data_IF_644823593097
#
_entry.id   IF_644823593097
#
_cell.length_a   1.000
_cell.length_b   1.000
_cell.length_c   1.000
_cell.angle_alpha   90.00
_cell.angle_beta   90.00
_cell.angle_gamma   90.00
#
_symmetry.space_group_name_H-M   'P 1'
#
loop_
_entity.id
_entity.type
_entity.pdbx_description
1 polymer ?
#
# COMPACT_ATOMS: atom_id res chain seq x y z
N UNK A 1 -29.31 49.52 29.46
CA UNK A 1 -28.85 48.22 28.44
C UNK A 1 -28.00 47.24 29.19
N UNK A 2 -28.73 46.95 29.98
CA UNK A 2 -27.95 45.18 30.32
C UNK A 2 -28.48 43.94 30.88
N UNK A 3 -29.77 44.74 29.84
CA UNK A 3 -31.16 43.56 30.60
C UNK A 3 -31.57 42.70 29.06
N UNK A 4 -31.08 42.98 27.99
CA UNK A 4 -31.55 42.34 26.97
C UNK A 4 -30.44 41.10 26.24
N UNK A 5 -29.26 40.71 27.31
CA UNK A 5 -28.10 39.63 26.60
C UNK A 5 -28.57 38.55 27.44
N UNK A 6 -29.76 38.41 28.49
CA UNK A 6 -29.86 37.44 29.19
C UNK A 6 -30.80 36.87 28.93
N UNK A 7 -31.01 36.52 27.35
CA UNK A 7 -31.96 35.36 26.36
C UNK A 7 -31.17 34.11 27.16
N UNK A 8 -32.27 33.26 27.80
CA UNK A 8 -32.17 31.73 28.32
C UNK A 8 -32.03 30.92 26.80
N UNK A 9 -30.68 31.03 26.47
CA UNK A 9 -30.55 29.71 25.92
C UNK A 9 -29.76 28.45 26.63
N UNK A 10 -30.22 28.31 28.07
CA UNK A 10 -29.70 26.87 28.86
C UNK A 10 -30.55 26.03 28.34
N UNK A 11 -30.49 25.69 27.25
CA UNK A 11 -31.04 24.15 26.60
C UNK A 11 -29.61 23.73 26.99
N UNK A 12 -29.51 22.94 28.03
CA UNK A 12 -28.54 21.89 28.67
C UNK A 12 -27.68 21.36 27.27
N UNK A 13 -26.63 22.00 26.84
CA UNK A 13 -25.62 21.12 25.99
C UNK A 13 -25.13 20.10 26.95
N UNK A 14 -25.75 18.83 26.31
CA UNK A 14 -25.29 17.47 26.99
C UNK A 14 -23.88 17.35 26.73
N UNK A 15 -23.38 17.06 28.06
CA UNK A 15 -21.80 17.14 27.83
C UNK A 15 -21.18 16.46 26.64
N UNK A 16 -21.35 16.76 25.80
CA UNK A 16 -20.71 15.93 24.65
C UNK A 16 -19.11 15.59 24.64
N UNK A 17 -18.54 15.94 25.95
CA UNK A 17 -17.07 15.51 26.60
C UNK A 17 -17.24 14.16 27.08
N UNK A 18 -17.79 13.06 27.16
CA UNK A 18 -17.41 11.50 27.41
C UNK A 18 -17.25 10.99 26.30
N UNK A 19 -18.29 11.59 25.49
CA UNK A 19 -18.75 10.87 24.15
C UNK A 19 -17.65 11.01 23.40
N UNK A 20 -16.97 12.78 23.49
CA UNK A 20 -15.98 12.71 22.68
C UNK A 20 -14.43 11.89 23.04
N UNK A 21 -14.67 11.53 24.31
CA UNK A 21 -13.41 11.16 24.52
C UNK A 21 -13.55 9.79 24.27
N UNK A 22 -14.80 8.47 24.56
CA UNK A 22 -14.88 7.88 24.25
C UNK A 22 -14.63 7.67 22.54
N UNK A 23 -14.88 8.17 21.32
CA UNK A 23 -14.67 8.40 20.24
C UNK A 23 -13.31 8.07 20.20
N UNK A 24 -12.15 8.64 20.19
CA UNK A 24 -10.74 9.12 20.42
C UNK A 24 -10.41 7.97 21.09
N UNK A 25 -10.73 7.56 21.88
CA UNK A 25 -10.06 5.98 22.80
C UNK A 25 -10.23 4.90 21.80
N UNK A 26 -11.63 5.19 21.16
CA UNK A 26 -12.31 4.26 20.05
C UNK A 26 -10.95 4.07 18.86
N UNK A 27 -10.47 5.48 18.13
CA UNK A 27 -9.20 5.47 17.44
C UNK A 27 -8.22 5.10 17.82
N UNK A 28 -7.86 5.09 19.31
CA UNK A 28 -6.59 4.85 19.49
C UNK A 28 -6.83 2.97 19.63
N UNK A 29 -7.60 2.39 20.23
CA UNK A 29 -7.93 0.86 20.12
C UNK A 29 -7.94 0.81 18.57
N UNK A 30 -8.81 1.53 17.74
CA UNK A 30 -8.31 1.27 15.96
C UNK A 30 -6.91 0.74 15.53
N UNK A 31 -6.20 2.34 15.75
CA UNK A 31 -5.30 1.87 15.87
C UNK A 31 -4.43 0.84 16.00
N UNK A 32 -4.42 0.42 17.49
CA UNK A 32 -3.51 -0.49 18.51
C UNK A 32 -3.94 -2.00 17.43
N UNK A 33 -5.43 -2.32 17.52
CA UNK A 33 -5.49 -3.47 16.59
C UNK A 33 -5.51 -3.42 15.14
N UNK A 34 -5.00 -2.48 14.29
CA UNK A 34 -4.27 -2.47 13.07
C UNK A 34 -2.85 -2.71 12.90
N UNK A 35 -1.93 -1.72 14.32
CA UNK A 35 -0.25 -2.38 14.39
C UNK A 35 -0.73 -4.13 15.03
N UNK A 36 -1.18 -4.63 15.50
CA UNK A 36 -1.59 -5.85 16.20
C UNK A 36 -1.68 -7.00 15.05
N UNK A 37 -2.71 -6.19 14.31
CA UNK A 37 -3.48 -7.49 12.61
C UNK A 37 -1.66 -7.09 11.72
N UNK A 38 -1.05 -6.09 11.30
CA UNK A 38 -0.23 -6.24 10.69
C UNK A 38 1.22 -7.46 11.26
N UNK A 39 0.98 -7.62 12.62
CA UNK A 39 2.23 -8.59 13.20
C UNK A 39 1.01 -9.99 13.13
N UNK A 40 0.01 -10.21 13.41
CA UNK A 40 -0.36 -11.73 13.79
C UNK A 40 -1.64 -11.80 13.25
N UNK A 41 -2.15 -11.37 11.65
CA UNK A 41 -2.54 -11.97 10.47
C UNK A 41 -4.00 -11.91 11.27
N UNK A 42 -4.92 -11.15 11.76
CA UNK A 42 -5.91 -10.79 12.70
C UNK A 42 -7.46 -10.91 11.24
N UNK A 43 -8.20 -11.83 11.24
CA UNK A 43 -9.60 -11.62 10.28
C UNK A 43 -9.74 -10.67 9.79
N UNK A 44 -10.24 -10.20 7.76
CA UNK A 44 -10.57 -9.30 8.11
C UNK A 44 -11.49 -7.95 8.11
N UNK A 45 -12.48 -8.82 9.28
CA UNK A 45 -13.68 -7.96 9.61
C UNK A 45 -13.20 -7.47 10.76
N UNK A 46 -11.86 -7.83 11.44
CA UNK A 46 -11.16 -6.90 12.90
C UNK A 46 -10.59 -5.77 12.19
N UNK A 47 -10.02 -5.69 11.10
CA UNK A 47 -9.97 -4.71 10.88
C UNK A 47 -10.73 -3.53 9.62
N UNK A 48 -11.50 -3.89 9.06
CA UNK A 48 -12.64 -3.28 8.93
C UNK A 48 -13.60 -2.42 10.45
N UNK A 49 -13.26 -3.15 11.50
CA UNK A 49 -13.76 -2.45 12.69
C UNK A 49 -12.98 -1.56 12.88
N UNK A 50 -11.88 -1.45 12.85
CA UNK A 50 -10.69 -0.63 12.76
C UNK A 50 -10.75 0.60 12.63
N UNK A 51 -10.84 0.35 11.25
CA UNK A 51 -11.32 1.48 10.55
C UNK A 51 -12.24 1.89 10.56
N UNK A 52 -13.51 1.47 11.11
CA UNK A 52 -14.81 2.29 11.11
C UNK A 52 -14.52 3.12 12.20
N UNK A 53 -13.89 2.42 13.63
CA UNK A 53 -13.37 2.97 14.82
C UNK A 53 -12.63 4.52 14.17
N UNK A 54 -11.85 4.35 13.43
CA UNK A 54 -10.46 5.32 13.30
C UNK A 54 -11.73 6.63 12.24
N UNK A 55 -12.49 6.41 11.85
CA UNK A 55 -13.73 7.06 11.21
C UNK A 55 -14.39 7.97 12.13
N UNK A 56 -14.75 6.92 13.28
CA UNK A 56 -15.58 7.49 14.43
C UNK A 56 -14.90 8.70 15.29
N UNK A 57 -13.92 8.27 15.21
CA UNK A 57 -12.91 8.98 16.02
C UNK A 57 -12.49 10.24 15.61
N UNK A 58 -12.45 10.57 14.33
CA UNK A 58 -12.11 12.20 14.00
C UNK A 58 -13.19 13.00 14.21
N UNK A 59 -14.59 12.68 14.43
CA UNK A 59 -15.32 13.68 14.89
C UNK A 59 -15.06 14.03 16.63
N UNK A 60 -14.81 12.98 16.69
CA UNK A 60 -14.81 13.02 18.30
C UNK A 60 -13.40 14.12 19.00
N UNK A 61 -12.36 13.71 17.98
CA UNK A 61 -11.25 14.27 17.77
C UNK A 61 -11.62 15.59 17.90
N UNK A 62 -11.87 16.07 16.58
CA UNK A 62 -12.90 17.76 16.67
C UNK A 62 -13.05 17.99 17.49
N UNK A 63 -14.02 17.58 18.10
CA UNK A 63 -15.05 18.06 19.19
C UNK A 63 -13.74 18.32 20.99
N UNK A 64 -12.92 17.46 21.10
CA UNK A 64 -11.90 17.60 21.97
C UNK A 64 -11.17 18.42 21.25
N UNK A 65 -10.41 18.49 20.29
CA UNK A 65 -9.56 19.80 19.95
C UNK A 65 -9.95 21.31 19.92
N UNK A 66 -10.73 21.39 19.73
CA UNK A 66 -11.53 22.88 19.87
C UNK A 66 -11.91 23.33 21.41
N UNK A 67 -12.09 22.57 22.55
CA UNK A 67 -11.85 22.50 24.02
C UNK A 67 -10.83 23.18 24.31
N UNK A 68 -9.76 22.68 24.05
CA UNK A 68 -8.08 23.15 24.60
C UNK A 68 -7.75 24.32 24.01
N UNK A 69 -8.13 24.41 22.44
CA UNK A 69 -7.89 25.60 21.53
C UNK A 69 -8.20 27.07 22.06
N UNK A 70 -9.51 26.75 22.46
CA UNK A 70 -10.42 27.66 23.07
C UNK A 70 -10.15 28.24 24.20
N UNK A 71 -9.65 27.18 25.30
CA UNK A 71 -8.94 27.50 26.37
C UNK A 71 -7.65 28.30 26.57
N UNK A 72 -6.58 27.81 25.56
CA UNK A 72 -5.54 28.24 25.33
C UNK A 72 -5.91 30.03 24.68
N UNK A 73 -6.88 29.87 23.64
CA UNK A 73 -7.10 31.00 23.34
C UNK A 73 -7.32 32.00 24.26
N UNK A 74 -8.18 31.63 25.45
CA UNK A 74 -8.78 32.38 26.57
C UNK A 74 -7.44 33.26 27.48
N UNK A 75 -6.25 32.67 27.39
CA UNK A 75 -5.56 33.13 27.77
C UNK A 75 -5.10 34.67 28.15
N UNK A 76 -5.24 35.68 29.12
CA UNK A 76 -5.26 37.22 28.37
C UNK A 76 -3.66 38.04 28.06
N UNK A 77 -3.01 37.39 28.34
CA UNK A 77 -1.72 37.92 27.86
C UNK A 77 -1.47 37.51 26.49
N UNK A 78 -2.58 36.55 25.55
CA UNK A 78 -2.30 35.91 24.20
C UNK A 78 -3.34 36.78 23.43
N UNK A 79 -4.44 37.23 23.90
CA UNK A 79 -5.87 37.82 23.38
C UNK A 79 -5.04 39.58 23.09
N UNK A 80 -4.39 40.06 24.07
CA UNK A 80 -4.22 41.66 23.87
C UNK A 80 -3.18 41.71 22.75
N UNK A 81 -1.98 40.98 22.18
CA UNK A 81 -1.31 41.10 21.57
C UNK A 81 -1.66 41.15 19.59
N UNK A 82 -2.12 42.47 19.47
CA UNK A 82 -2.41 42.65 18.04
C UNK A 82 -3.28 42.42 17.67
N UNK A 83 -4.11 41.91 16.26
CA UNK A 83 -4.88 41.01 15.65
C UNK A 83 -5.36 40.29 16.45
N UNK A 84 -5.14 39.55 17.51
CA UNK A 84 -5.44 38.03 18.09
C UNK A 84 -7.07 38.14 18.65
N UNK A 85 -7.46 38.92 19.26
CA UNK A 85 -8.64 39.02 19.80
C UNK A 85 -9.49 39.14 18.65
N UNK A 86 -9.68 39.95 17.50
CA UNK A 86 -10.27 39.49 16.75
C UNK A 86 -10.72 38.32 15.63
N UNK A 87 -9.50 37.63 15.77
CA UNK A 87 -9.30 35.95 14.86
C UNK A 87 -10.02 35.28 16.43
N UNK A 88 -9.68 35.29 17.89
CA UNK A 88 -10.44 34.17 18.46
C UNK A 88 -12.11 34.92 18.68
N UNK A 89 -12.64 35.69 19.01
CA UNK A 89 -14.24 35.87 18.96
C UNK A 89 -14.59 35.27 17.41
N UNK A 90 -13.88 35.39 16.12
CA UNK A 90 -14.44 35.17 15.05
C UNK A 90 -14.58 33.35 15.13
N UNK A 91 -13.17 32.74 15.59
CA UNK A 91 -13.28 31.88 15.73
C UNK A 91 -14.58 31.01 16.68
N UNK A 92 -14.37 31.45 17.77
CA UNK A 92 -14.96 30.47 19.10
C UNK A 92 -16.79 30.60 18.46
N UNK A 93 -17.13 32.35 17.82
CA UNK A 93 -18.36 31.98 17.29
C UNK A 93 -18.85 30.62 16.38
N UNK A 94 -17.78 30.63 15.69
CA UNK A 94 -18.24 30.05 14.44
C UNK A 94 -18.07 27.79 14.61
N UNK A 95 -17.02 28.10 15.62
CA UNK A 95 -16.39 26.81 15.53
C UNK A 95 -17.65 25.36 16.36
N UNK A 96 -18.91 25.96 16.52
CA UNK A 96 -19.61 25.20 17.07
C UNK A 96 -20.28 24.85 15.77
N UNK A 97 -21.06 25.38 14.76
CA UNK A 97 -21.36 25.14 13.53
C UNK A 97 -21.12 24.58 12.62
N UNK A 98 -19.32 25.03 12.39
CA UNK A 98 -18.56 24.23 11.38
C UNK A 98 -17.69 23.30 11.55
N UNK A 99 -18.21 22.95 12.88
CA UNK A 99 -17.51 21.14 13.27
C UNK A 99 -17.95 20.34 12.47
N UNK A 100 -19.50 19.70 12.65
CA UNK A 100 -19.72 18.86 11.75
C UNK A 100 -19.04 18.42 10.17
N UNK A 101 -19.08 19.95 9.64
CA UNK A 101 -18.77 19.82 7.94
C UNK A 101 -16.90 19.94 8.12
N UNK A 102 -16.30 20.16 9.17
CA UNK A 102 -14.89 19.87 9.10
C UNK A 102 -14.51 18.58 9.24
N UNK A 103 -15.35 17.76 10.18
CA UNK A 103 -15.20 16.21 10.21
C UNK A 103 -15.84 15.77 8.68
N UNK A 104 -16.51 16.14 8.38
CA UNK A 104 -16.84 15.48 6.95
C UNK A 104 -15.90 15.75 6.09
N UNK A 105 -15.24 16.69 6.14
CA UNK A 105 -14.19 16.75 4.69
C UNK A 105 -13.09 16.14 5.22
N UNK A 106 -12.81 16.44 6.60
CA UNK A 106 -11.40 15.44 6.90
C UNK A 106 -11.46 14.08 6.60
N UNK A 107 -12.70 13.39 6.67
CA UNK A 107 -13.12 11.83 6.39
C UNK A 107 -13.00 11.32 4.56
N UNK A 108 -13.11 12.91 3.93
CA UNK A 108 -13.08 13.02 2.36
C UNK A 108 -11.98 12.81 2.23
N UNK A 109 -10.82 13.81 3.00
CA UNK A 109 -9.54 14.09 2.52
C UNK A 109 -8.52 12.36 2.94
N UNK A 110 -9.10 12.02 4.06
CA UNK A 110 -8.53 10.86 4.81
C UNK A 110 -9.40 9.21 3.53
N UNK A 111 -9.74 9.71 3.05
CA UNK A 111 -10.20 8.49 2.24
C UNK A 111 -9.44 8.90 0.84
N UNK A 112 -9.19 9.78 0.51
CA UNK A 112 -8.65 10.46 -0.81
C UNK A 112 -7.08 10.08 -0.50
N UNK A 113 -6.72 10.74 0.46
CA UNK A 113 -5.24 10.24 0.63
C UNK A 113 -4.86 8.66 0.23
N UNK A 114 -6.02 8.12 1.60
CA UNK A 114 -5.39 6.24 1.16
C UNK A 114 -5.50 5.56 -0.10
N UNK A 115 -6.50 6.15 -0.68
CA UNK A 115 -6.68 6.25 -2.33
C UNK A 115 -5.21 6.10 -3.16
N UNK A 116 -5.39 7.37 -2.98
CA UNK A 116 -3.77 7.74 -3.74
C UNK A 116 -2.45 7.17 -2.76
N UNK A 117 -2.29 7.13 -1.83
CA UNK A 117 -1.09 5.97 -1.39
C UNK A 117 -1.55 4.54 -1.77
N UNK A 118 -2.98 3.91 -1.74
CA UNK A 118 -2.82 2.40 -2.33
C UNK A 118 -2.56 2.43 -4.01
N UNK A 119 -2.68 3.82 -4.79
CA UNK A 119 -2.29 3.15 -6.36
C UNK A 119 -1.07 3.46 -6.49
N UNK A 120 -0.47 4.36 -5.68
CA UNK A 120 1.51 4.42 -5.22
C UNK A 120 2.11 3.47 -5.34
N UNK A 121 1.14 2.58 -3.82
CA UNK A 121 1.33 1.10 -3.65
C UNK A 121 1.20 0.05 -4.66
N UNK A 122 0.22 0.29 -5.32
CA UNK A 122 0.50 -0.67 -6.70
C UNK A 122 1.24 -0.50 -7.70
N UNK A 123 1.84 0.79 -8.07
CA UNK A 123 2.49 0.44 -8.82
C UNK A 123 3.90 -0.09 -8.63
N UNK A 124 4.52 0.64 -7.44
CA UNK A 124 5.55 0.00 -6.79
C UNK A 124 5.40 -1.70 -6.94
N UNK A 125 4.94 -2.42 -6.60
CA UNK A 125 4.31 -3.52 -6.96
C UNK A 125 4.31 -4.18 -8.63
N UNK A 126 3.76 -3.58 -8.84
CA UNK A 126 4.00 -3.50 -10.39
C UNK A 126 5.86 -3.95 -11.13
N UNK A 127 6.29 -2.72 -11.32
CA UNK A 127 7.96 -2.68 -11.08
C UNK A 127 8.82 -3.84 -10.34
N UNK A 128 8.32 -3.79 -8.91
CA UNK A 128 9.08 -5.36 -8.55
C UNK A 128 8.60 -6.79 -8.94
N UNK A 129 7.57 -7.03 -9.87
CA UNK A 129 7.00 -7.81 -10.08
C UNK A 129 7.84 -8.11 -11.38
N UNK A 130 8.30 -7.60 -11.96
CA UNK A 130 8.99 -7.40 -13.04
C UNK A 130 10.26 -7.81 -13.16
N UNK A 131 11.13 -7.07 -12.19
CA UNK A 131 12.12 -7.05 -11.99
C UNK A 131 12.79 -8.54 -10.94
N UNK A 132 11.61 -9.02 -10.48
CA UNK A 132 11.78 -10.78 -9.61
C UNK A 132 11.71 -11.69 -10.90
N UNK A 133 11.36 -11.54 -12.11
CA UNK A 133 11.25 -12.16 -12.90
C UNK A 133 12.87 -12.86 -13.62
N UNK A 134 13.24 -14.04 -13.40
CA UNK A 134 14.88 -14.16 -13.55
C UNK A 134 15.02 -14.26 -15.04
N UNK A 135 14.23 -14.66 -16.27
CA UNK A 135 15.05 -14.97 -17.63
C UNK A 135 13.70 -14.12 -18.18
N UNK A 136 14.68 -13.85 -19.13
CA UNK A 136 13.63 -12.45 -19.93
C UNK A 136 12.72 -13.69 -21.07
N UNK A 137 12.72 -14.87 -20.82
CA UNK A 137 11.96 -15.84 -21.45
C UNK A 137 11.95 -17.36 -21.29
N UNK A 138 10.93 -17.54 -20.23
CA UNK A 138 11.00 -19.23 -20.38
C UNK A 138 9.77 -20.00 -21.00
N UNK A 139 10.22 -21.58 -21.22
CA UNK A 139 8.79 -22.11 -22.18
C UNK A 139 8.77 -23.26 -21.31
N UNK A 140 7.52 -23.82 -20.67
CA UNK A 140 7.09 -24.63 -19.84
C UNK A 140 6.27 -25.60 -21.14
N UNK A 141 6.53 -26.91 -20.69
CA UNK A 141 5.95 -28.19 -21.37
C UNK A 141 5.70 -29.48 -20.45
N UNK A 142 4.71 -29.91 -20.17
CA UNK A 142 4.59 -31.37 -19.41
C UNK A 142 4.56 -32.46 -20.25
N UNK A 143 5.84 -32.56 -20.81
CA UNK A 143 6.26 -34.06 -21.22
C UNK A 143 7.71 -33.94 -21.57
N UNK A 144 7.79 -35.18 -20.69
CA UNK A 144 8.94 -35.40 -20.41
C UNK A 144 9.92 -35.60 -22.03
N UNK A 145 11.32 -35.15 -21.82
CA UNK A 145 12.38 -34.78 -23.54
C UNK A 145 11.45 -33.68 -24.48
N UNK A 146 10.83 -32.75 -23.72
CA UNK A 146 10.24 -31.65 -24.66
C UNK A 146 10.73 -31.17 -25.23
N UNK A 147 10.74 -31.07 -27.21
CA UNK A 147 11.55 -30.83 -27.91
C UNK A 147 11.48 -29.00 -27.59
N UNK A 148 12.07 -27.92 -27.19
CA UNK A 148 11.92 -26.81 -27.71
C UNK A 148 12.74 -25.99 -29.15
N UNK A 149 13.07 -26.94 -29.50
CA UNK A 149 13.95 -26.75 -31.17
C UNK A 149 13.48 -25.36 -32.06
N UNK A 150 12.19 -25.52 -32.18
CA UNK A 150 11.30 -24.75 -32.57
C UNK A 150 11.39 -22.94 -32.44
N UNK A 151 11.37 -23.35 -31.19
CA UNK A 151 11.04 -21.85 -30.06
C UNK A 151 12.54 -21.13 -30.37
N UNK A 152 13.62 -22.20 -29.46
CA UNK A 152 15.15 -21.84 -29.97
C UNK A 152 15.60 -20.85 -31.63
N UNK A 153 15.13 -21.45 -32.36
CA UNK A 153 15.40 -21.26 -33.59
C UNK A 153 14.62 -20.15 -34.09
N UNK A 154 13.20 -20.03 -34.26
CA UNK A 154 12.86 -18.66 -34.65
C UNK A 154 13.08 -17.40 -33.33
N UNK A 155 13.98 -17.85 -32.05
CA UNK A 155 14.72 -16.75 -31.17
C UNK A 155 16.23 -16.27 -31.45
N UNK A 156 16.87 -17.39 -32.00
CA UNK A 156 17.82 -17.13 -32.57
C UNK A 156 18.03 -16.40 -33.85
N UNK A 157 17.21 -16.71 -35.09
CA UNK A 157 16.99 -16.38 -36.19
C UNK A 157 16.68 -14.44 -35.79
N UNK A 158 15.64 -13.87 -34.88
CA UNK A 158 15.37 -12.72 -34.86
C UNK A 158 16.00 -11.92 -33.87
N UNK A 159 16.94 -12.72 -32.62
CA UNK A 159 17.44 -12.12 -31.61
C UNK A 159 18.83 -12.73 -31.38
N UNK A 160 19.64 -12.00 -30.86
CA UNK A 160 20.80 -12.52 -30.02
C UNK A 160 20.80 -13.21 -28.92
N UNK A 161 21.10 -14.68 -28.69
CA UNK A 161 21.08 -15.41 -27.39
C UNK A 161 21.73 -15.38 -26.57
N UNK A 162 21.79 -14.73 -25.42
CA UNK A 162 22.77 -14.78 -24.24
C UNK A 162 22.79 -16.02 -23.47
N UNK A 163 22.20 -16.58 -23.14
CA UNK A 163 22.14 -17.89 -22.66
C UNK A 163 20.89 -18.66 -22.84
N UNK A 164 20.97 -19.89 -23.01
CA UNK A 164 19.91 -21.07 -22.40
C UNK A 164 20.02 -22.07 -21.91
N UNK A 165 18.87 -22.46 -21.18
CA UNK A 165 19.26 -23.55 -20.06
C UNK A 165 18.04 -24.61 -20.21
N UNK A 166 17.71 -25.80 -20.66
CA UNK A 166 16.82 -26.65 -20.10
C UNK A 166 16.85 -27.26 -19.33
N UNK A 167 15.83 -26.98 -18.23
CA UNK A 167 15.86 -28.44 -17.01
C UNK A 167 14.56 -29.21 -17.02
N UNK A 168 14.65 -29.56 -15.78
CA UNK A 168 13.00 -30.54 -15.40
C UNK A 168 12.95 -30.68 -14.03
N UNK A 169 11.89 -30.50 -13.32
CA UNK A 169 11.22 -29.82 -12.23
C UNK A 169 10.27 -31.49 -12.21
N UNK A 170 10.39 -31.72 -10.89
CA UNK A 170 9.70 -32.73 -10.41
C UNK A 170 9.01 -32.84 -9.39
N UNK A 171 7.89 -33.76 -9.05
CA UNK A 171 7.23 -34.01 -7.92
C UNK A 171 7.23 -35.28 -7.20
N UNK A 172 6.42 -34.64 -5.88
CA UNK A 172 6.23 -36.14 -4.97
C UNK A 172 5.05 -36.75 -4.29
N UNK A 173 4.74 -38.00 -4.90
CA UNK A 173 3.55 -38.43 -4.70
C UNK A 173 3.03 -38.32 -2.79
N UNK A 174 4.28 -38.25 -2.11
CA UNK A 174 3.92 -37.90 -0.83
C UNK A 174 4.37 -36.52 -0.52
N UNK A 175 3.30 -35.83 -0.74
CA UNK A 175 3.09 -34.41 -0.02
C UNK A 175 3.33 -34.47 1.11
N UNK A 176 4.33 -34.21 1.75
CA UNK A 176 4.78 -34.62 2.92
C UNK A 176 5.14 -33.02 3.34
N UNK A 177 5.99 -31.71 2.54
CA UNK A 177 5.99 -31.26 3.14
C UNK A 177 5.17 -30.21 2.80
N UNK A 178 4.57 -29.87 1.23
CA UNK A 178 3.62 -29.00 1.23
C UNK A 178 2.60 -29.09 2.14
N UNK A 179 1.49 -30.37 2.20
CA UNK A 179 0.78 -30.46 3.57
C UNK A 179 0.80 -30.06 5.34
N UNK A 180 2.25 -30.10 5.14
CA UNK A 180 2.68 -29.85 6.84
C UNK A 180 3.07 -28.84 6.53
N UNK A 181 3.00 -27.66 5.60
CA UNK A 181 3.57 -26.45 5.51
C UNK A 181 2.72 -25.76 5.29
N UNK A 182 1.85 -25.91 4.58
CA UNK A 182 0.22 -25.76 3.92
C UNK A 182 -0.51 -24.86 5.27
N UNK A 183 -1.01 -25.45 6.22
CA UNK A 183 -1.73 -24.99 6.84
C UNK A 183 -0.40 -23.99 8.45
N UNK A 184 0.74 -24.40 8.78
CA UNK A 184 1.53 -23.58 9.16
C UNK A 184 1.49 -22.15 8.74
N UNK A 185 2.56 -22.42 7.25
CA UNK A 185 2.69 -21.25 6.57
C UNK A 185 1.37 -20.04 6.05
N UNK A 186 0.27 -20.90 5.23
CA UNK A 186 -1.01 -20.40 5.63
C UNK A 186 -1.59 -19.37 6.83
N UNK A 187 -1.28 -19.86 7.93
CA UNK A 187 -1.84 -19.81 9.39
C UNK A 187 -1.07 -18.44 9.83
N UNK A 188 0.27 -18.64 9.81
CA UNK A 188 1.69 -17.68 10.03
C UNK A 188 1.63 -16.47 9.34
N UNK A 189 1.52 -16.76 7.95
CA UNK A 189 2.03 -15.74 6.96
C UNK A 189 0.89 -15.23 6.30
N UNK A 190 -0.54 -15.62 5.97
CA UNK A 190 -1.62 -15.11 5.47
C UNK A 190 -1.24 -15.24 4.29
N UNK A 191 -0.97 -15.47 3.06
CA UNK A 191 -0.43 -16.03 1.95
C UNK A 191 -0.56 -17.18 1.43
N UNK A 192 -1.37 -17.57 -0.09
CA UNK A 192 -1.37 -18.40 -0.22
C UNK A 192 0.11 -19.19 -0.99
N UNK A 193 0.25 -20.68 -0.84
CA UNK A 193 1.22 -20.89 -1.87
C UNK A 193 0.77 -21.59 -3.13
N UNK A 194 0.43 -20.22 -4.15
CA UNK A 194 -0.43 -20.42 -4.95
C UNK A 194 0.20 -21.15 -6.44
N UNK A 195 -0.04 -22.48 -6.60
CA UNK A 195 -0.01 -22.24 -7.97
C UNK A 195 -0.26 -24.20 -8.25
N UNK A 196 0.78 -24.64 -7.37
CA UNK A 196 0.91 -26.29 -7.46
C UNK A 196 0.38 -26.56 -6.01
N UNK A 197 -0.65 -27.95 -5.69
CA UNK A 197 -0.77 -28.35 -4.20
C UNK A 197 0.25 -29.25 -3.79
N UNK A 198 1.29 -29.44 -4.83
CA UNK A 198 2.61 -30.46 -3.95
C UNK A 198 3.77 -29.65 -4.51
N UNK A 199 4.71 -30.47 -3.64
CA UNK A 199 6.13 -30.07 -3.61
C UNK A 199 7.02 -30.27 -4.89
N UNK A 200 7.29 -29.04 -5.08
CA UNK A 200 8.42 -28.94 -6.53
C UNK A 200 9.89 -29.21 -6.40
N UNK A 201 10.33 -30.26 -7.12
CA UNK A 201 11.60 -30.36 -6.75
C UNK A 201 12.39 -29.97 -7.75
N UNK A 202 13.81 -29.50 -8.03
CA UNK A 202 14.94 -29.78 -8.60
C UNK A 202 16.24 -30.67 -8.17
N UNK A 203 17.21 -31.06 -9.35
CA UNK A 203 18.36 -31.07 -8.94
C UNK A 203 19.15 -30.21 -8.62
N UNK A 204 20.49 -29.94 -8.00
CA UNK A 204 21.37 -29.13 -7.22
C UNK A 204 21.92 -28.89 -8.71
N UNK A 205 22.25 -29.88 -9.66
CA UNK A 205 22.93 -29.69 -10.85
C UNK A 205 22.38 -28.46 -12.08
N UNK A 206 21.27 -28.69 -11.88
CA UNK A 206 20.10 -27.84 -12.75
C UNK A 206 20.04 -26.30 -12.01
N UNK A 207 19.66 -26.71 -11.10
CA UNK A 207 19.86 -25.08 -10.07
C UNK A 207 21.42 -24.67 -10.33
N UNK A 208 22.19 -25.00 -9.84
CA UNK A 208 23.96 -24.20 -9.73
C UNK A 208 23.49 -23.62 -10.93
N UNK A 209 23.46 -24.53 -12.63
CA UNK A 209 23.09 -24.25 -13.76
C UNK A 209 22.21 -22.56 -13.91
N UNK A 210 21.00 -22.75 -13.42
CA UNK A 210 20.43 -21.41 -13.81
C UNK A 210 21.31 -20.47 -12.92
N UNK A 211 21.84 -20.81 -11.89
CA UNK A 211 22.57 -19.46 -10.99
C UNK A 211 23.77 -18.88 -11.68
N UNK A 212 24.23 -19.82 -12.01
CA UNK A 212 25.31 -19.53 -13.10
C UNK A 212 24.81 -18.05 -13.98
N UNK A 213 23.91 -18.25 -14.84
CA UNK A 213 23.31 -17.69 -16.12
C UNK A 213 22.66 -16.76 -14.95
N UNK A 214 22.53 -16.38 -13.74
CA UNK A 214 21.56 -15.08 -13.16
C UNK A 214 23.23 -14.46 -12.49
N UNK A 215 24.43 -14.65 -12.72
CA UNK A 215 25.66 -14.66 -11.79
C UNK A 215 25.50 -14.63 -10.36
N UNK A 216 24.86 -15.66 -9.86
CA UNK A 216 24.88 -16.61 -8.52
C UNK A 216 25.62 -16.86 -8.43
N UNK A 217 26.63 -16.73 -6.81
CA UNK A 217 27.12 -18.06 -6.45
C UNK A 217 26.37 -19.30 -6.06
N UNK A 218 27.87 -20.17 -6.83
CA UNK A 218 27.11 -22.09 -6.91
C UNK A 218 26.79 -22.22 -5.13
N UNK A 219 25.73 -22.96 -5.14
CA UNK A 219 25.62 -23.36 -3.93
C UNK A 219 26.15 -25.55 -4.22
N UNK A 220 26.73 -25.68 -2.82
CA UNK A 220 27.50 -26.72 -2.35
C UNK A 220 26.11 -27.61 -1.31
N UNK A 221 25.93 -28.79 -1.46
CA UNK A 221 24.79 -29.56 -0.70
C UNK A 221 25.68 -31.09 -0.30
N UNK A 222 25.65 -31.67 0.87
CA UNK A 222 26.73 -33.15 0.78
C UNK A 222 24.83 -33.75 0.26
N UNK A 223 25.35 -35.10 -0.04
CA UNK A 223 24.70 -35.45 -0.24
C UNK A 223 23.33 -36.22 0.09
N UNK A 224 23.41 -36.35 1.04
CA UNK A 224 22.37 -36.63 2.33
C UNK A 224 21.67 -35.25 2.81
N UNK A 225 22.18 -34.31 1.84
CA UNK A 225 21.29 -32.99 1.78
C UNK A 225 20.31 -32.71 1.41
N UNK A 226 19.28 -31.74 1.79
CA UNK A 226 18.40 -30.56 1.06
C UNK A 226 18.31 -29.00 1.18
N UNK A 227 18.35 -28.61 0.17
CA UNK A 227 17.81 -27.09 0.74
C UNK A 227 16.97 -26.41 0.22
N UNK A 228 16.55 -24.83 0.57
CA UNK A 228 15.06 -24.88 -0.24
C UNK A 228 15.38 -23.56 -0.32
N UNK A 229 14.97 -22.95 -1.70
CA UNK A 229 14.79 -21.59 -2.33
C UNK A 229 13.00 -20.95 -2.25
N UNK A 230 13.15 -19.90 -1.42
CA UNK A 230 11.65 -19.01 -1.34
C UNK A 230 11.98 -17.96 -1.24
N UNK A 231 11.20 -16.99 -1.44
CA UNK A 231 10.74 -15.87 -1.06
C UNK A 231 11.67 -15.32 0.08
N UNK A 232 11.77 -13.81 0.18
CA UNK A 232 12.29 -13.41 1.63
C UNK A 232 11.32 -13.88 3.11
N UNK A 233 9.49 -13.16 2.82
CA UNK A 233 8.99 -13.51 3.58
C UNK A 233 9.06 -15.03 4.16
N UNK A 234 8.85 -15.93 3.56
CA UNK A 234 8.77 -17.07 3.75
C UNK A 234 9.97 -17.85 4.61
N UNK A 235 10.78 -17.20 4.58
CA UNK A 235 12.18 -17.61 5.24
C UNK A 235 11.99 -17.77 6.96
N UNK A 236 11.83 -17.30 7.62
CA UNK A 236 11.54 -17.49 9.05
C UNK A 236 10.28 -18.22 9.28
N UNK A 237 9.35 -18.17 9.15
CA UNK A 237 8.22 -19.70 9.11
C UNK A 237 8.82 -20.63 8.66
N UNK A 238 9.13 -20.91 7.56
CA UNK A 238 9.93 -22.45 7.17
C UNK A 238 11.05 -22.25 7.82
N UNK A 239 12.28 -21.22 8.09
CA UNK A 239 12.88 -21.99 9.04
C UNK A 239 12.74 -22.29 10.81
N UNK A 240 11.51 -22.08 11.12
CA UNK A 240 10.61 -22.23 12.65
C UNK A 240 9.73 -24.23 12.45
N UNK A 241 9.51 -24.16 11.26
CA UNK A 241 8.88 -25.59 11.02
C UNK A 241 10.53 -26.41 10.72
N UNK A 242 11.44 -26.25 9.85
CA UNK A 242 12.27 -26.85 9.69
C UNK A 242 13.00 -27.19 11.14
N UNK A 243 12.88 -26.39 11.40
CA UNK A 243 13.68 -26.44 12.91
C UNK A 243 12.90 -27.64 14.18
N UNK A 244 11.74 -28.16 13.50
CA UNK A 244 10.53 -28.84 14.08
C UNK A 244 11.01 -30.17 13.49
N UNK A 245 11.24 -30.26 11.92
CA UNK A 245 11.45 -31.72 11.43
C UNK A 245 12.47 -31.23 10.18
N UNK A 246 13.70 -31.69 10.47
CA UNK A 246 14.60 -31.29 9.67
C UNK A 246 15.03 -32.33 8.64
N UNK A 247 13.69 -33.41 8.63
CA UNK A 247 14.33 -34.41 7.72
C UNK A 247 13.05 -34.30 6.49
N UNK A 248 13.83 -34.35 5.38
CA UNK A 248 12.94 -34.99 3.86
C UNK A 248 12.79 -36.37 3.69
N UNK A 249 11.95 -36.93 3.50
CA UNK A 249 12.01 -38.57 2.65
C UNK A 249 11.43 -38.61 1.19
N UNK A 250 12.18 -38.86 0.39
CA UNK A 250 12.31 -39.45 -0.81
C UNK A 250 12.34 -40.90 -1.04
N UNK A 251 11.86 -41.36 -1.50
CA UNK A 251 11.27 -43.21 -1.44
C UNK A 251 12.03 -43.53 -0.22
N UNK A 252 12.98 -44.37 -0.29
CA UNK A 252 13.74 -45.19 0.98
C UNK A 252 14.71 -44.15 1.39
N UNK A 253 14.93 -42.61 1.13
CA UNK A 253 16.36 -42.11 1.84
C UNK A 253 15.88 -41.09 2.26
N UNK A 254 16.77 -40.56 3.28
CA UNK A 254 16.16 -39.46 4.30
C UNK A 254 17.02 -38.50 3.82
N UNK A 255 16.86 -37.29 3.98
CA UNK A 255 17.53 -35.87 3.18
C UNK A 255 17.58 -35.20 4.58
N UNK A 256 18.77 -34.53 5.65
CA UNK A 256 18.87 -33.29 6.16
C UNK A 256 18.37 -31.94 5.50
N UNK A 257 17.84 -31.29 6.06
CA UNK A 257 17.92 -29.56 5.97
C UNK A 257 19.27 -29.09 5.99
N UNK A 258 20.12 -28.06 5.06
CA UNK A 258 20.99 -27.49 5.48
C UNK A 258 21.15 -25.97 4.78
N UNK A 259 19.78 -25.83 4.23
CA UNK A 259 19.41 -23.94 4.13
C UNK A 259 18.73 -23.78 3.40
N UNK A 260 18.28 -22.49 3.83
CA UNK A 260 17.24 -21.73 2.59
C UNK A 260 17.87 -20.20 1.74
N UNK A 261 17.50 -20.32 0.44
CA UNK A 261 17.86 -19.44 -0.07
C UNK A 261 16.94 -18.46 -0.62
N UNK A 262 17.14 -17.28 -0.86
CA UNK A 262 16.03 -16.49 -1.00
C UNK A 262 16.08 -15.00 -2.20
N UNK A 263 16.85 -15.47 -3.08
CA UNK A 263 17.80 -14.52 -4.44
C UNK A 263 16.55 -14.84 -5.77
N UNK A 264 16.16 -13.81 -6.13
CA UNK A 264 15.66 -13.67 -7.43
C UNK A 264 15.89 -14.18 -8.16
N UNK A 265 14.63 -15.49 -8.34
CA UNK A 265 14.76 -16.59 -9.12
C UNK A 265 13.63 -17.20 -9.37
N UNK A 266 12.64 -16.12 -9.69
CA UNK A 266 11.20 -16.39 -10.02
C UNK A 266 11.31 -16.49 -11.66
N UNK A 267 10.43 -17.51 -12.33
CA UNK A 267 10.01 -16.99 -13.12
C UNK A 267 8.47 -17.11 -13.32
N UNK A 268 7.55 -17.83 -13.06
CA UNK A 268 6.15 -17.32 -12.70
C UNK A 268 5.73 -18.14 -11.26
N UNK A 269 4.10 -17.35 -10.97
CA UNK A 269 3.86 -17.94 -9.97
C UNK A 269 2.78 -19.19 -9.92
N UNK A 270 2.53 -20.03 -11.38
CA UNK A 270 1.79 -20.87 -11.23
C UNK A 270 2.12 -22.03 -11.96
N UNK A 271 3.61 -22.21 -12.52
CA UNK A 271 3.90 -23.01 -12.94
C UNK A 271 5.28 -23.65 -12.06
N UNK A 272 5.71 -23.64 -10.94
CA UNK A 272 6.68 -24.40 -10.29
C UNK A 272 7.75 -22.85 -9.94
N UNK A 273 9.12 -23.80 -10.64
CA UNK A 273 10.51 -22.32 -9.93
C UNK A 273 10.05 -21.07 -9.44
N UNK A 274 10.42 -20.97 -8.32
CA UNK A 274 10.00 -19.83 -7.32
C UNK A 274 8.83 -19.41 -7.19
N UNK A 275 7.88 -20.38 -7.04
CA UNK A 275 6.44 -19.85 -6.81
C UNK A 275 6.27 -20.12 -5.32
N UNK A 276 6.95 -20.10 -4.51
CA UNK A 276 6.62 -20.57 -2.89
C UNK A 276 7.42 -20.64 -2.54
N UNK A 277 7.57 -22.14 -2.66
CA UNK A 277 9.12 -23.17 -2.07
C UNK A 277 9.21 -23.89 -2.92
N UNK A 278 10.47 -24.11 -3.40
CA UNK A 278 11.19 -24.73 -4.24
C UNK A 278 12.57 -25.58 -3.41
N UNK A 279 12.50 -26.98 -3.67
CA UNK A 279 12.95 -28.07 -3.04
C UNK A 279 14.06 -28.67 -3.75
N UNK A 280 15.49 -28.28 -3.24
CA UNK A 280 16.60 -28.11 -4.05
C UNK A 280 17.32 -29.71 -3.57
N UNK A 281 18.00 -30.98 -4.16
CA UNK A 281 18.19 -32.09 -3.60
C UNK A 281 18.98 -32.43 -4.33
N UNK A 282 20.12 -33.35 -4.19
CA UNK A 282 21.21 -33.94 -5.15
C UNK A 282 20.30 -34.55 -6.08
N UNK A 283 21.45 -34.57 -7.46
CA UNK A 283 20.29 -35.31 -8.48
C UNK A 283 19.98 -36.86 -8.36
N UNK A 284 21.12 -37.48 -7.39
CA UNK A 284 20.55 -39.07 -6.98
C UNK A 284 19.19 -39.09 -6.44
N UNK A 285 18.25 -38.29 -5.97
CA UNK A 285 17.08 -37.75 -5.27
C UNK A 285 15.90 -38.19 -6.45
N UNK A 286 16.81 -37.45 -7.68
CA UNK A 286 15.37 -37.55 -8.37
C UNK A 286 14.76 -39.33 -9.08
N UNK A 287 15.60 -40.20 -8.66
CA UNK A 287 14.88 -41.68 -9.42
C UNK A 287 13.96 -41.74 -8.33
N UNK A 288 13.59 -40.95 -7.29
CA UNK A 288 12.54 -41.43 -6.16
C UNK A 288 11.10 -40.59 -6.43
N UNK A 289 11.55 -39.08 -7.84
CA UNK A 289 10.34 -38.22 -7.67
C UNK A 289 9.77 -38.57 -8.95
N UNK A 290 8.33 -37.92 -9.41
CA UNK A 290 8.29 -38.12 -10.51
C UNK A 290 8.29 -36.69 -11.29
N UNK A 291 8.02 -37.09 -12.50
CA UNK A 291 8.28 -36.04 -13.67
C UNK A 291 6.86 -35.23 -13.25
N UNK A 292 7.47 -33.29 -13.66
CA UNK A 292 6.53 -32.50 -13.59
C UNK A 292 6.44 -31.92 -14.77
N UNK A 293 7.20 -31.32 -15.03
CA UNK A 293 7.45 -30.22 -16.49
C UNK A 293 9.12 -29.96 -16.61
N UNK A 294 8.63 -30.22 -18.21
CA UNK A 294 10.22 -29.53 -18.79
C UNK A 294 10.22 -27.91 -18.60
N UNK A 295 11.27 -27.61 -18.91
CA UNK A 295 11.37 -25.74 -18.69
C UNK A 295 12.84 -25.98 -19.60
N UNK A 296 12.67 -24.66 -20.31
CA UNK A 296 13.73 -23.74 -21.34
C UNK A 296 13.97 -22.72 -20.41
N UNK A 297 14.87 -22.03 -20.15
CA UNK A 297 15.11 -20.98 -19.85
C UNK A 297 15.61 -20.29 -20.95
N UNK A 298 15.43 -18.84 -21.01
CA UNK A 298 16.28 -18.26 -22.30
C UNK A 298 16.79 -16.78 -21.51
N UNK A 299 17.68 -15.97 -22.21
CA UNK A 299 18.12 -14.83 -21.48
C UNK A 299 19.00 -14.20 -23.33
N UNK A 300 17.96 -12.97 -23.39
CA UNK A 300 18.51 -12.34 -24.73
C UNK A 300 19.32 -10.78 -24.20
N UNK A 301 20.10 -10.29 -25.48
CA UNK A 301 20.36 -9.17 -25.31
C UNK A 301 19.21 -8.26 -25.52
N UNK A 302 18.46 -7.93 -26.20
CA UNK A 302 17.34 -7.04 -26.09
C UNK A 302 16.00 -7.72 -26.03
N UNK A 303 14.88 -7.01 -25.12
CA UNK A 303 13.44 -7.53 -24.29
C UNK A 303 12.97 -7.74 -25.38
N UNK A 304 12.54 -8.59 -25.82
CA UNK A 304 11.31 -9.54 -26.31
C UNK A 304 10.18 -8.60 -26.87
N UNK A 305 9.78 -8.07 -28.22
CA UNK A 305 7.81 -7.94 -28.21
C UNK A 305 7.09 -8.87 -28.15
N UNK A 306 5.91 -8.02 -27.67
CA UNK A 306 4.84 -8.89 -27.31
C UNK A 306 4.24 -9.17 -28.50
N UNK A 307 4.35 -9.15 -29.63
CA UNK A 307 4.24 -9.20 -30.80
C UNK A 307 4.96 -10.76 -31.36
N UNK A 308 6.31 -10.77 -30.73
CA UNK A 308 6.67 -11.93 -31.20
C UNK A 308 6.41 -13.28 -30.04
N UNK A 309 6.37 -12.74 -28.93
CA UNK A 309 5.85 -13.89 -28.30
C UNK A 309 4.15 -14.47 -28.28
N UNK A 310 3.64 -13.29 -29.12
CA UNK A 310 2.37 -14.29 -29.71
C UNK A 310 2.33 -14.92 -30.72
N UNK A 311 3.55 -14.65 -31.26
CA UNK A 311 3.78 -15.52 -33.15
C UNK A 311 4.11 -16.78 -32.30
N UNK A 312 5.00 -16.74 -30.68
CA UNK A 312 5.70 -17.84 -30.29
C UNK A 312 4.56 -18.95 -29.97
N UNK A 313 3.97 -18.29 -29.70
CA UNK A 313 2.57 -19.02 -28.81
C UNK A 313 1.78 -19.74 -29.77
N UNK A 314 1.78 -19.61 -31.86
CA UNK A 314 1.27 -20.07 -32.31
C UNK A 314 2.36 -21.58 -33.14
N UNK A 315 3.41 -21.43 -32.88
CA UNK A 315 4.58 -22.14 -33.28
C UNK A 315 4.15 -23.65 -32.89
N UNK A 316 3.56 -23.82 -31.87
CA UNK A 316 3.19 -24.95 -31.26
C UNK A 316 1.79 -25.47 -30.26
N UNK A 317 1.21 -26.40 -30.21
CA UNK A 317 -0.22 -26.11 -28.72
C UNK A 317 0.94 -27.27 -27.83
N UNK A 318 0.49 -27.02 -26.71
CA UNK A 318 0.58 -27.31 -25.23
C UNK A 318 1.74 -26.90 -24.61
N UNK A 319 2.39 -25.60 -24.89
CA UNK A 319 3.49 -24.95 -24.75
C UNK A 319 2.82 -23.64 -23.92
N UNK A 320 3.65 -23.78 -22.21
CA UNK A 320 2.96 -22.19 -21.84
C UNK A 320 4.39 -21.37 -21.57
N UNK A 321 4.41 -20.30 -22.26
CA UNK A 321 5.52 -19.17 -22.70
C UNK A 321 5.35 -18.64 -21.63
N UNK A 322 6.39 -18.27 -21.34
CA UNK A 322 6.66 -16.87 -19.84
C UNK A 322 7.18 -15.76 -19.77
N UNK A 323 7.44 -14.13 -19.94
CA UNK A 323 8.51 -13.87 -20.71
C UNK A 323 8.07 -12.53 -20.02
N UNK A 324 9.35 -11.61 -19.45
CA UNK A 324 9.29 -10.62 -19.18
C UNK A 324 8.36 -9.66 -19.02
N UNK A 325 8.45 -9.32 -20.41
CA UNK A 325 7.62 -8.45 -20.96
C UNK A 325 6.09 -8.25 -21.24
N UNK A 326 5.66 -10.00 -21.18
CA UNK A 326 4.23 -10.40 -20.66
C UNK A 326 4.13 -10.32 -19.16
N UNK A 327 5.02 -10.59 -18.60
CA UNK A 327 4.48 -10.37 -17.08
C UNK A 327 4.41 -9.15 -16.74
N UNK A 328 5.34 -7.81 -17.11
CA UNK A 328 4.92 -6.36 -17.49
C UNK A 328 3.77 -6.15 -17.66
N UNK A 329 3.63 -6.63 -19.42
CA UNK A 329 1.96 -6.13 -19.75
C UNK A 329 1.28 -6.70 -18.82
N UNK A 330 0.86 -7.85 -18.67
CA UNK A 330 -0.09 -8.28 -17.62
C UNK A 330 0.20 -7.45 -16.48
N UNK A 331 1.11 -7.46 -15.60
CA UNK A 331 0.86 -5.80 -14.17
C UNK A 331 1.13 -4.69 -14.54
N UNK A 332 1.06 -4.05 -15.83
CA UNK A 332 0.91 -2.97 -15.97
C UNK A 332 -0.88 -2.82 -16.18
N UNK A 333 -1.33 -3.32 -16.91
CA UNK A 333 -2.87 -3.86 -17.43
C UNK A 333 -3.71 -4.13 -16.37
N UNK A 334 -3.06 -4.68 -15.21
CA UNK A 334 -3.85 -4.77 -13.93
C UNK A 334 -3.83 -3.56 -12.83
N UNK A 335 -2.49 -2.69 -12.79
CA UNK A 335 -2.67 -1.94 -12.32
C UNK A 335 -2.95 -0.42 -12.86
N UNK A 336 -3.52 -0.27 -14.69
CA UNK A 336 -3.87 0.72 -14.90
C UNK A 336 -5.94 0.63 -14.36
N UNK A 337 -6.33 -0.89 -14.62
CA UNK A 337 -7.58 -1.34 -14.17
C UNK A 337 -7.83 -1.21 -12.51
N UNK A 338 -6.90 -0.46 -11.91
CA UNK A 338 -6.79 -1.00 -10.53
C UNK A 338 -6.43 0.31 -10.06
N UNK A 339 -5.25 1.03 -10.27
CA UNK A 339 -5.22 2.58 -10.28
C UNK A 339 -5.47 3.74 -10.44
N UNK A 340 -6.19 3.34 -11.76
CA UNK A 340 -6.67 4.61 -12.74
C UNK A 340 -8.28 4.91 -11.70
N UNK A 341 -9.08 3.49 -11.53
CA UNK A 341 -10.22 4.03 -10.48
C UNK A 341 -9.86 4.52 -9.36
N UNK A 342 -8.58 4.26 -8.46
CA UNK A 342 -8.18 5.07 -7.36
C UNK A 342 -7.85 6.43 -7.43
N UNK A 343 -7.09 6.91 -8.21
CA UNK A 343 -6.68 8.01 -8.56
C UNK A 343 -7.54 8.80 -8.84
N UNK A 344 -8.92 8.11 -9.78
CA UNK A 344 -10.04 9.36 -9.94
C UNK A 344 -11.01 9.63 -8.88
N UNK A 345 -11.01 8.47 -8.18
CA UNK A 345 -12.04 8.63 -6.87
C UNK A 345 -11.24 9.50 -5.71
N UNK A 346 -10.09 9.78 -5.68
CA UNK A 346 -9.26 10.48 -4.74
C UNK A 346 -9.15 11.59 -5.57
N UNK A 347 -9.16 12.11 -6.57
CA UNK A 347 -9.52 13.31 -7.12
C UNK A 347 -11.06 13.88 -6.69
N UNK A 348 -11.91 13.11 -6.71
CA UNK A 348 -13.33 13.52 -6.98
C UNK A 348 -13.43 13.71 -5.39
N UNK A 349 -13.00 13.04 -4.43
CA UNK A 349 -12.92 13.14 -3.12
C UNK A 349 -11.88 14.54 -2.72
N UNK A 350 -10.84 14.42 -2.82
CA UNK A 350 -10.55 15.65 -2.60
C UNK A 350 -11.05 17.29 -3.16
N UNK A 351 -11.74 16.89 -4.31
CA UNK A 351 -12.55 18.12 -5.02
C UNK A 351 -14.02 18.34 -3.98
N UNK A 352 -14.79 17.36 -3.68
CA UNK A 352 -15.46 17.23 -3.16
C UNK A 352 -14.88 18.45 -1.49
N UNK A 353 -14.18 17.75 -1.03
CA UNK A 353 -13.72 17.91 0.63
C UNK A 353 -13.15 19.32 0.22
N UNK A 354 -12.62 19.93 -1.17
CA UNK A 354 -11.91 20.97 -0.97
C UNK A 354 -12.89 22.32 -1.26
N UNK A 355 -14.11 22.17 -1.81
CA UNK A 355 -15.56 22.68 -2.47
C UNK A 355 -16.36 22.87 -0.93
N UNK A 356 -16.25 21.64 -0.39
CA UNK A 356 -17.23 21.93 1.37
C UNK A 356 -16.56 22.93 1.94
N UNK A 357 -14.97 23.15 1.66
CA UNK A 357 -14.42 24.06 2.71
C UNK A 357 -14.49 25.54 2.23
N UNK A 358 -14.28 25.38 0.78
CA UNK A 358 -14.52 26.88 0.33
C UNK A 358 -15.90 27.78 0.23
N UNK A 359 -16.88 26.54 -0.09
CA UNK A 359 -17.82 27.27 0.20
C UNK A 359 -18.47 27.51 1.79
N UNK A 360 -18.46 26.79 2.21
CA UNK A 360 -18.59 27.27 4.02
C UNK A 360 -17.52 28.70 4.18
N UNK A 361 -16.19 28.82 3.82
CA UNK A 361 -15.42 29.86 4.31
C UNK A 361 -16.39 30.65 3.21
N UNK A 362 -16.13 30.86 2.57
CA UNK A 362 -16.59 32.34 1.68
C UNK A 362 -18.30 32.19 1.64
N UNK A 363 -19.56 31.49 2.22
CA UNK A 363 -20.52 31.88 2.87
C UNK A 363 -20.40 32.58 3.84
N UNK A 364 -19.86 32.39 4.77
CA UNK A 364 -19.50 33.14 6.17
C UNK A 364 -18.75 34.40 5.91
N UNK A 365 -17.78 34.97 4.68
CA UNK A 365 -17.73 36.15 4.56
C UNK A 365 -18.31 36.58 4.26
N UNK A 366 -19.71 37.17 3.98
CA UNK A 366 -20.98 37.72 3.92
C UNK A 366 -21.25 38.36 5.15
N UNK A 367 -21.28 37.68 6.02
CA UNK A 367 -21.48 37.90 7.58
C UNK A 367 -20.27 38.94 7.98
N UNK A 368 -18.84 38.53 7.63
CA UNK A 368 -17.96 39.51 7.98
C UNK A 368 -17.69 40.22 7.32
N UNK A 369 -18.59 41.29 6.74
CA UNK A 369 -18.19 42.31 5.97
C UNK A 369 -18.18 43.76 6.82
N UNK A 370 -19.45 43.64 7.90
CA UNK A 370 -19.25 44.60 8.93
C UNK A 370 -18.40 44.52 9.27
N UNK A 371 -17.89 43.13 10.14
CA UNK A 371 -16.49 43.55 11.13
C UNK A 371 -15.54 43.62 10.66
N UNK A 372 -15.25 43.74 9.46
CA UNK A 372 -14.31 44.46 8.33
C UNK A 372 -14.23 45.69 8.50
N UNK A 373 -15.44 45.81 8.14
CA UNK A 373 -15.81 47.87 8.03
C UNK A 373 -15.55 48.55 9.65
N UNK A 374 -15.33 48.14 10.32
CA UNK A 374 -15.92 48.46 11.96
C UNK A 374 -14.20 48.57 11.72
N UNK A 375 -13.32 47.68 11.71
CA UNK A 375 -12.23 47.50 11.59
C UNK A 375 -11.28 48.72 10.82
N UNK A 376 -12.01 48.96 9.60
CA UNK A 376 -11.57 50.45 8.85
C UNK A 376 -12.00 51.51 9.41
N UNK A 377 -13.26 51.48 10.16
CA UNK A 377 -13.33 52.55 10.95
C UNK A 377 -12.69 53.00 12.39
N UNK A 378 -12.00 51.82 12.77
CA UNK A 378 -11.30 52.03 14.00
C UNK A 378 -9.60 52.36 13.39
N UNK A 379 -9.45 52.41 12.02
CA UNK A 379 -8.05 53.09 11.31
C UNK A 379 -6.80 51.57 11.20
N UNK A 380 -7.79 50.56 11.20
CA UNK A 380 -7.03 49.25 10.53
C UNK A 380 -6.64 49.24 9.44
N UNK A 381 -4.87 49.45 8.79
CA UNK A 381 -4.52 49.84 7.37
C UNK A 381 -5.28 48.17 6.94
N UNK A 382 -4.81 48.42 5.60
CA UNK A 382 -5.95 47.15 4.43
C UNK A 382 -4.60 45.97 4.27
N UNK A 383 -3.67 46.55 4.64
CA UNK A 383 -2.36 45.17 4.50
C UNK A 383 -2.90 44.45 5.83
N UNK A 384 -3.09 44.97 7.03
CA UNK A 384 -3.02 44.34 8.47
C UNK A 384 -4.36 43.49 8.14
N UNK A 385 -5.44 44.17 7.74
CA UNK A 385 -7.05 43.03 7.19
C UNK A 385 -6.59 42.32 6.67
N UNK A 386 -5.79 42.09 4.98
CA UNK A 386 -5.47 41.19 4.43
C UNK A 386 -4.45 40.11 5.34
N UNK A 387 -3.75 40.42 6.04
CA UNK A 387 -2.78 39.67 6.60
C UNK A 387 -3.49 38.83 7.92
N UNK A 388 -4.56 39.67 8.19
CA UNK A 388 -5.48 38.63 9.60
C UNK A 388 -6.72 37.71 8.74
N UNK A 389 -7.28 38.13 7.63
CA UNK A 389 -8.06 37.79 6.61
C UNK A 389 -7.34 36.32 5.76
N UNK A 390 -6.23 36.27 5.74
CA UNK A 390 -5.41 35.29 5.04
C UNK A 390 -5.03 34.12 6.20
N UNK A 391 -4.93 34.54 7.42
CA UNK A 391 -4.68 33.56 8.59
C UNK A 391 -5.43 33.07 8.93
N UNK A 392 -6.67 34.01 8.94
CA UNK A 392 -8.20 33.11 9.15
C UNK A 392 -8.52 31.90 8.08
N UNK A 393 -8.38 32.42 7.09
CA UNK A 393 -9.01 31.29 6.55
C UNK A 393 -7.95 30.39 6.22
N UNK A 394 -6.50 30.23 6.19
CA UNK A 394 -5.55 29.64 6.55
C UNK A 394 -5.61 28.63 7.21
N UNK A 395 -6.30 28.81 9.10
CA UNK A 395 -6.49 27.90 9.68
C UNK A 395 -7.87 27.15 9.63
N UNK A 396 -9.07 27.86 8.90
CA UNK A 396 -10.20 27.13 8.95
C UNK A 396 -10.06 26.07 7.71
N UNK A 397 -8.83 26.30 6.73
CA UNK A 397 -8.88 25.63 5.86
C UNK A 397 -8.13 24.29 6.35
N UNK A 398 -6.82 24.66 6.73
CA UNK A 398 -5.60 23.52 7.45
C UNK A 398 -6.31 22.83 8.07
N UNK A 399 -7.46 23.00 9.00
CA UNK A 399 -6.95 22.86 10.81
C UNK A 399 -7.81 20.83 10.17
N UNK A 400 -9.05 20.76 9.26
CA UNK A 400 -9.45 19.56 9.23
C UNK A 400 -8.56 18.79 8.46
N UNK A 401 -7.88 19.27 7.36
CA UNK A 401 -6.81 18.57 6.94
C UNK A 401 -5.17 17.60 7.61
N UNK A 402 -4.58 18.75 8.33
CA UNK A 402 -3.66 18.29 9.25
C UNK A 402 -3.56 17.10 10.00
N UNK A 403 -4.37 17.11 10.64
CA UNK A 403 -4.63 15.97 11.72
C UNK A 403 -4.97 14.69 11.07
N UNK A 404 -5.67 14.54 10.10
CA UNK A 404 -6.00 13.51 9.43
C UNK A 404 -4.77 13.01 8.28
N UNK A 405 -3.80 13.92 7.76
CA UNK A 405 -2.61 13.66 7.01
C UNK A 405 -1.61 12.82 7.96
N UNK A 406 -1.61 13.33 9.12
CA UNK A 406 -0.50 12.91 10.07
C UNK A 406 -0.94 11.34 10.39
N UNK A 407 -2.57 11.06 10.61
CA UNK A 407 -3.22 9.64 11.19
C UNK A 407 -2.75 8.84 9.89
N UNK A 408 -3.10 9.28 8.76
CA UNK A 408 -2.43 8.17 7.46
C UNK A 408 -1.34 8.12 7.47
N UNK A 409 -0.56 9.23 7.40
CA UNK A 409 0.40 8.56 7.26
C UNK A 409 1.27 7.46 8.62
N UNK A 410 0.75 7.60 9.82
CA UNK A 410 0.55 6.36 10.67
C UNK A 410 0.26 5.23 10.21
N UNK A 411 -1.36 5.19 9.62
CA UNK A 411 -2.07 3.95 9.47
C UNK A 411 -1.65 3.27 8.66
N UNK A 412 -1.44 4.28 7.02
CA UNK A 412 -1.14 3.34 5.86
C UNK A 412 0.09 2.36 5.90
N UNK A 413 1.09 2.76 6.65
CA UNK A 413 1.94 1.62 5.65
C UNK A 413 1.86 0.40 7.09
N UNK A 414 0.83 0.66 8.19
CA UNK A 414 0.59 -0.40 9.25
C UNK A 414 -0.63 -1.32 8.07
N UNK A 415 -1.20 -1.13 7.42
CA UNK A 415 -2.75 -1.26 6.19
C UNK A 415 -1.56 -2.05 4.96
N UNK A 416 -0.63 -1.31 5.00
CA UNK A 416 0.18 -1.66 3.36
C UNK A 416 1.05 -2.87 3.90
N UNK A 417 1.14 -3.20 5.07
CA UNK A 417 1.83 -4.32 5.41
C UNK A 417 1.46 -6.17 5.48
N UNK A 418 0.24 -5.45 5.71
CA UNK A 418 -0.62 -6.86 5.41
C UNK A 418 -1.18 -6.61 4.12
N UNK A 419 -1.92 -6.16 3.29
CA UNK A 419 -2.25 -6.06 1.64
C UNK A 419 -1.44 -6.78 1.18
N UNK A 420 -0.33 -6.45 1.07
CA UNK A 420 1.08 -7.44 0.41
C UNK A 420 0.48 -9.07 0.19
N UNK A 421 0.05 -9.16 1.62
CA UNK A 421 -0.31 -10.38 1.76
C UNK A 421 -1.20 -11.08 1.30
N UNK A 422 -2.27 -10.34 0.92
CA UNK A 422 -3.70 -11.37 0.21
C UNK A 422 -3.51 -10.66 -1.17
N UNK A 423 -3.14 -9.87 -1.88
CA UNK A 423 -3.07 -9.83 -2.94
C UNK A 423 -2.56 -10.51 -4.23
N UNK A 424 -2.59 -11.69 -3.99
CA UNK A 424 -1.58 -12.85 -5.00
C UNK A 424 -0.98 -13.53 -4.87
N UNK A 425 0.34 -14.06 -3.85
CA UNK A 425 0.52 -14.95 -3.68
C UNK A 425 2.23 -14.86 -3.83
N UNK A 426 2.29 -13.45 -3.98
CA UNK A 426 3.73 -13.21 -4.00
C UNK A 426 3.71 -11.69 -2.94
N UNK A 427 4.74 -12.51 -1.35
CA UNK A 427 4.77 -11.74 -0.02
C UNK A 427 5.84 -11.19 -0.55
N UNK A 428 5.79 -9.62 -1.05
CA UNK A 428 6.84 -8.82 -0.40
C UNK A 428 5.82 -8.19 0.42
N UNK A 429 6.76 -8.49 1.85
CA UNK A 429 7.08 -7.01 2.73
C UNK A 429 7.61 -5.97 2.29
N UNK A 430 6.29 -5.36 1.72
CA UNK A 430 6.64 -3.78 2.14
C UNK A 430 7.05 -3.29 3.22
N UNK A 431 8.42 -2.85 3.71
CA UNK A 431 9.12 -2.58 4.68
C UNK A 431 8.37 -1.38 5.10
N UNK A 432 7.92 -0.94 6.12
CA UNK A 432 7.36 0.01 7.04
C UNK A 432 7.90 1.59 6.46
N UNK A 433 9.81 1.39 6.20
CA UNK A 433 9.95 2.35 5.42
C UNK A 433 9.51 2.62 3.97
N UNK A 434 9.24 1.97 2.93
CA UNK A 434 8.55 2.16 1.60
C UNK A 434 7.01 2.33 1.98
N UNK A 435 6.13 1.58 2.56
CA UNK A 435 5.02 2.60 2.75
C UNK A 435 5.01 4.01 3.65
N UNK A 436 6.29 4.43 3.94
CA UNK A 436 6.49 5.77 4.60
C UNK A 436 6.54 6.44 3.12
N UNK A 437 7.42 6.11 2.43
CA UNK A 437 7.63 6.92 1.18
C UNK A 437 6.50 7.18 -0.01
N UNK A 438 5.75 6.16 -0.05
CA UNK A 438 4.36 6.02 -0.87
C UNK A 438 3.31 7.00 0.10
N UNK A 439 3.00 7.22 1.02
CA UNK A 439 1.85 7.93 1.69
C UNK A 439 2.49 9.40 2.02
N UNK A 440 3.85 9.24 1.33
CA UNK A 440 5.04 11.07 2.04
C UNK A 440 4.46 11.50 0.56
N UNK A 441 4.49 10.47 -0.53
CA UNK A 441 4.27 10.71 -2.32
C UNK A 441 2.74 11.57 -2.38
N UNK A 442 1.68 10.67 -1.74
CA UNK A 442 0.49 11.09 -2.30
C UNK A 442 0.11 12.03 -1.18
N UNK A 443 0.51 12.26 0.36
CA UNK A 443 0.61 13.70 0.45
C UNK A 443 0.97 14.56 0.08
N UNK A 444 2.34 14.43 -0.38
CA UNK A 444 2.87 15.90 -1.60
C UNK A 444 2.15 15.68 -2.58
N UNK A 445 1.01 15.23 -3.54
CA UNK A 445 0.48 15.46 -4.30
C UNK A 445 -0.87 15.78 -4.14
N UNK A 446 -1.12 15.56 -3.16
CA UNK A 446 -2.87 15.92 -2.11
C UNK A 446 -2.38 17.40 -2.27
N UNK A 447 -1.59 18.00 -1.32
CA UNK A 447 -1.16 19.08 -0.66
C UNK A 447 -1.08 20.29 -1.88
N UNK A 448 -0.44 20.11 -3.04
CA UNK A 448 -0.31 20.59 -4.27
C UNK A 448 -1.65 21.31 -4.90
N UNK A 449 -2.73 19.86 -4.96
CA UNK A 449 -3.91 20.56 -5.50
C UNK A 449 -4.89 20.92 -4.00
N UNK A 450 -4.78 20.72 -2.90
CA UNK A 450 -5.30 21.26 -1.80
C UNK A 450 -4.55 22.86 -1.63
N UNK A 451 -3.45 23.43 -2.03
CA UNK A 451 -2.98 24.86 -1.69
C UNK A 451 -3.61 25.43 -3.19
N UNK A 452 -3.50 24.95 -4.44
CA UNK A 452 -4.29 25.81 -5.08
C UNK A 452 -6.08 26.05 -4.62
N UNK A 453 -6.57 25.25 -4.43
CA UNK A 453 -7.81 25.08 -3.94
C UNK A 453 -7.97 26.43 -3.21
N UNK A 454 -7.30 26.53 -1.78
CA UNK A 454 -6.98 27.42 -1.09
C UNK A 454 -7.04 29.04 -1.42
N UNK A 455 -5.96 29.02 -2.31
CA UNK A 455 -5.29 30.07 -3.01
C UNK A 455 -6.67 30.79 -3.65
N UNK A 456 -6.85 30.36 -4.06
CA UNK A 456 -8.76 30.50 -4.88
C UNK A 456 -9.35 30.93 -3.83
N UNK A 457 -9.88 30.47 -2.84
CA UNK A 457 -10.78 30.68 -1.63
C UNK A 457 -10.32 31.80 -0.77
N UNK A 458 -8.89 32.32 -0.83
CA UNK A 458 -8.31 33.74 -0.45
C UNK A 458 -8.48 34.44 -0.98
N UNK A 459 -8.56 34.60 -2.11
CA UNK A 459 -8.81 35.52 -3.41
C UNK A 459 -10.03 35.81 -3.50
N UNK A 460 -11.35 35.02 -3.71
CA UNK A 460 -12.82 35.11 -3.31
C UNK A 460 -13.13 35.49 -2.42
N UNK A 461 -12.50 35.29 -1.02
CA UNK A 461 -13.27 35.63 -0.05
C UNK A 461 -12.45 37.42 0.04
N UNK A 462 -11.51 37.70 -0.01
CA UNK A 462 -10.72 38.27 0.03
C UNK A 462 -11.82 39.65 -1.15
N UNK A 463 -12.11 39.56 -2.30
CA UNK A 463 -13.10 39.99 -2.87
C UNK A 463 -14.41 40.52 -2.36
N UNK A 464 -14.78 39.68 -1.59
CA UNK A 464 -16.05 39.51 -0.78
C UNK A 464 -15.81 40.74 0.42
N UNK A 465 -15.11 40.68 1.21
CA UNK A 465 -14.97 41.24 2.80
C UNK A 465 -14.11 42.32 2.45
N UNK A 466 -13.17 42.67 1.82
CA UNK A 466 -11.99 44.00 1.40
C UNK A 466 -12.07 44.69 0.07
N UNK A 467 -13.51 45.65 0.27
CA UNK A 467 -14.05 46.40 -0.74
C UNK A 467 -13.01 47.23 -1.38
N UNK A 468 -12.51 47.03 -2.83
CA UNK A 468 -11.63 48.21 -3.19
C UNK A 468 -12.06 49.31 -3.31
N UNK A 469 -11.77 50.47 -2.78
CA UNK A 469 -11.94 51.95 -3.06
C UNK A 469 -11.01 52.20 -4.22
#
# INVERSE_FOLDING_TARGET
FDKAASGDGSGEAKDSTPMALLSVLLGIVGIAVMALSAVRNLPDIVNVLAVTFLVVSVYGFFVLLFRPLLSCLKSDEWKYRGSRLFLYRQLTAKMRSMLPLMAGASILVMAALLAVGWAVCFMDKVDSRVEAVAFDIAFFKDEENADFSPYLSYLDENHELESSYGYSLYTSHDDTFYQQTKNMVQGKMGFYISGNDEDIFMCISDYNRLRDMLDLPQVQIDSGSYVLHCTEPGIAPLADYIGQSPFLIIGDAQYRFDGIYSEDFMQQESKGNGNGVLVIVPDRALSGLDFHTCVMAVDTQSELPLSEIREMETIGSGISIISKTGVRNRSASMAVYTVFPLLYLAFVLSAVACTILSVQILSEAKNEVNSYQILDYLGVGQEQQKKMMKKQVALLYFLPVLPVAFIDILVFPMMTGRIVRDAGGMVQIISVAAGMKQIGIAVGLFFVFFILYYIGTVMLYARITIKKR
#
